data_IF_657020908502
#
_entry.id   IF_657020908502
#
_cell.length_a   1.000
_cell.length_b   1.000
_cell.length_c   1.000
_cell.angle_alpha   90.00
_cell.angle_beta   90.00
_cell.angle_gamma   90.00
#
_symmetry.space_group_name_H-M   'P 1'
#
loop_
_entity.id
_entity.type
_entity.pdbx_description
1 polymer ?
#
# COMPACT_ATOMS: atom_id res chain seq x y z
N UNK A 1 17.67 5.38 7.67
CA UNK A 1 15.98 6.27 7.71
C UNK A 1 16.49 7.95 7.56
N UNK A 2 17.10 8.96 7.93
CA UNK A 2 17.43 10.23 7.52
C UNK A 2 17.57 10.28 5.77
N UNK A 3 19.01 9.36 5.34
CA UNK A 3 19.16 9.45 3.99
C UNK A 3 17.57 8.89 3.15
N UNK A 4 16.95 8.42 3.48
CA UNK A 4 15.24 8.10 2.77
C UNK A 4 14.40 9.28 2.91
N UNK A 5 14.39 9.63 3.90
CA UNK A 5 13.23 11.01 4.18
C UNK A 5 14.29 11.77 3.20
N UNK A 6 15.59 12.58 2.98
CA UNK A 6 16.19 13.18 2.21
C UNK A 6 15.75 12.83 0.61
N UNK A 7 16.15 11.57 0.20
CA UNK A 7 15.68 11.13 -0.77
C UNK A 7 14.08 11.49 -1.57
N UNK A 8 13.11 11.13 -0.47
CA UNK A 8 11.52 11.37 -0.40
C UNK A 8 11.51 12.99 -0.94
N UNK A 9 12.38 13.73 0.10
CA UNK A 9 11.65 14.98 -0.05
C UNK A 9 12.52 15.63 -1.08
N UNK A 10 13.41 15.21 -1.83
CA UNK A 10 13.96 15.32 -3.16
C UNK A 10 13.32 15.27 -4.05
N UNK A 11 12.91 13.86 -4.62
CA UNK A 11 11.65 14.06 -5.24
C UNK A 11 10.39 14.64 -5.04
N UNK A 12 10.40 15.15 -3.79
CA UNK A 12 8.70 16.10 -3.69
C UNK A 12 9.28 17.23 -4.70
N UNK A 13 10.78 17.86 -4.24
CA UNK A 13 11.25 19.13 -4.36
C UNK A 13 10.96 19.07 -6.12
N UNK A 14 11.25 18.18 -6.87
CA UNK A 14 11.04 17.80 -8.49
C UNK A 14 9.74 17.68 -8.96
N UNK A 15 8.83 17.72 -7.89
CA UNK A 15 7.45 17.48 -8.50
C UNK A 15 6.33 16.51 -8.27
N UNK A 16 7.45 15.69 -7.34
CA UNK A 16 6.46 14.40 -7.08
C UNK A 16 5.23 14.25 -6.27
N UNK A 17 3.93 13.58 -7.25
CA UNK A 17 2.91 14.01 -6.35
C UNK A 17 2.51 12.22 -5.79
N UNK A 18 3.20 11.56 -6.46
CA UNK A 18 2.98 9.86 -6.13
C UNK A 18 4.04 9.07 -5.73
N UNK A 19 4.34 8.74 -4.58
CA UNK A 19 5.41 7.73 -4.43
C UNK A 19 5.16 6.31 -4.24
N UNK A 20 5.57 5.63 -5.10
CA UNK A 20 5.32 4.05 -4.77
C UNK A 20 6.79 3.60 -3.86
N UNK A 21 6.18 3.01 -3.11
CA UNK A 21 7.37 2.33 -1.83
C UNK A 21 7.53 0.83 -2.25
N UNK A 22 8.30 0.30 -3.26
CA UNK A 22 8.99 -0.91 -3.98
C UNK A 22 9.18 -1.61 -3.13
N UNK A 23 8.68 -3.12 -2.79
CA UNK A 23 9.31 -3.98 -1.73
C UNK A 23 9.19 -3.83 -0.59
N UNK A 24 8.69 -2.80 -0.08
CA UNK A 24 8.20 -2.15 1.32
C UNK A 24 8.33 -3.06 2.59
N UNK A 25 7.52 -4.60 1.96
CA UNK A 25 7.39 -5.62 3.15
C UNK A 25 8.50 -6.12 4.04
N UNK A 26 9.40 -5.68 3.12
CA UNK A 26 10.99 -6.44 3.39
C UNK A 26 11.79 -5.68 3.77
N UNK A 27 11.08 -4.79 4.54
CA UNK A 27 11.90 -3.44 4.83
C UNK A 27 13.37 -4.21 6.36
N UNK A 28 12.53 -4.59 7.36
CA UNK A 28 12.64 -5.08 8.35
C UNK A 28 13.51 -6.06 8.39
N UNK A 29 14.62 -6.74 9.01
CA UNK A 29 15.21 -8.13 9.15
C UNK A 29 15.20 -8.57 10.24
N UNK A 30 14.77 -9.38 11.08
CA UNK A 30 14.77 -9.77 12.32
C UNK A 30 15.00 -11.32 12.25
N UNK A 31 16.33 -12.02 12.94
CA UNK A 31 16.41 -13.40 13.33
C UNK A 31 15.85 -14.34 13.46
N UNK A 32 15.40 -15.34 13.16
CA UNK A 32 14.26 -16.14 13.75
C UNK A 32 12.41 -15.35 13.17
N UNK A 33 12.55 -14.81 12.35
CA UNK A 33 11.14 -14.04 11.71
C UNK A 33 10.94 -14.54 10.54
N UNK A 34 10.09 -14.49 9.75
CA UNK A 34 9.81 -14.58 8.20
C UNK A 34 10.28 -13.06 7.87
N UNK A 35 10.81 -12.17 8.38
CA UNK A 35 11.37 -10.73 7.68
C UNK A 35 10.86 -10.28 6.86
N UNK A 36 9.16 -10.20 6.78
CA UNK A 36 7.78 -9.88 5.59
C UNK A 36 7.02 -9.12 6.82
N UNK A 37 6.15 -8.33 6.04
CA UNK A 37 5.14 -7.75 6.96
C UNK A 37 5.34 -7.15 8.56
N UNK A 38 6.50 -7.31 9.29
CA UNK A 38 7.06 -6.50 10.56
C UNK A 38 6.43 -5.35 11.34
N UNK A 39 6.23 -5.78 12.10
CA UNK A 39 5.29 -4.04 12.83
C UNK A 39 6.47 -2.56 12.41
N UNK A 40 7.92 -3.34 12.51
CA UNK A 40 8.93 -2.12 12.42
C UNK A 40 8.56 -1.57 10.95
N UNK A 41 8.32 -2.58 9.50
CA UNK A 41 8.12 -1.76 8.83
C UNK A 41 6.99 -1.06 8.72
N UNK A 42 5.82 -1.21 9.11
CA UNK A 42 4.68 -0.41 9.02
C UNK A 42 4.98 0.98 10.38
N UNK A 43 5.80 0.61 11.20
CA UNK A 43 6.00 1.86 11.71
C UNK A 43 7.14 2.73 10.97
N UNK A 44 7.80 2.35 10.29
CA UNK A 44 8.92 3.34 8.99
C UNK A 44 7.45 3.74 8.50
N UNK A 45 7.18 3.25 7.59
CA UNK A 45 6.05 3.75 7.07
C UNK A 45 4.89 5.04 7.72
N UNK A 46 4.60 4.71 8.34
CA UNK A 46 3.96 5.80 9.18
C UNK A 46 4.41 6.72 9.23
N UNK A 47 6.06 6.73 9.50
CA UNK A 47 7.29 8.23 9.63
C UNK A 47 7.25 8.45 8.30
N UNK A 48 7.48 8.18 7.47
CA UNK A 48 7.30 8.60 6.57
C UNK A 48 6.07 9.42 5.96
N UNK A 49 5.32 8.76 6.39
CA UNK A 49 3.81 9.27 5.87
C UNK A 49 3.83 10.43 7.09
N UNK A 50 4.24 10.67 7.97
CA UNK A 50 4.22 11.71 9.04
C UNK A 50 4.78 12.82 8.37
N UNK A 51 6.08 12.42 8.25
CA UNK A 51 7.06 13.81 7.80
C UNK A 51 6.98 14.60 6.71
N UNK A 52 5.70 13.47 5.34
CA UNK A 52 5.07 13.95 4.59
C UNK A 52 3.69 14.89 4.75
N UNK A 53 3.03 14.40 5.66
CA UNK A 53 1.85 15.00 5.77
C UNK A 53 2.48 16.54 6.47
N UNK A 54 3.52 16.85 6.95
CA UNK A 54 3.88 18.04 7.64
C UNK A 54 4.80 19.26 6.48
N UNK A 55 5.27 18.23 5.64
CA UNK A 55 6.26 19.30 4.73
C UNK A 55 5.37 19.25 3.43
N UNK A 56 4.54 18.62 2.93
CA UNK A 56 4.16 17.96 1.55
C UNK A 56 2.69 17.27 1.46
N UNK A 57 1.75 17.90 2.37
CA UNK A 57 0.38 17.20 2.34
C UNK A 57 -0.46 16.59 1.30
N UNK A 58 -0.40 17.19 0.03
CA UNK A 58 -0.40 16.85 -1.25
C UNK A 58 0.31 15.14 -1.99
N UNK A 59 1.02 14.89 -1.46
CA UNK A 59 1.66 13.55 -1.84
C UNK A 59 1.63 12.90 -1.30
N UNK A 60 0.99 11.61 -2.21
CA UNK A 60 0.48 10.33 -1.46
C UNK A 60 1.84 8.88 -1.90
N UNK A 61 1.61 8.24 -1.10
CA UNK A 61 2.14 6.99 -0.79
C UNK A 61 1.62 5.63 -0.84
N UNK A 62 1.94 5.16 -2.49
CA UNK A 62 1.49 3.87 -2.49
C UNK A 62 2.60 2.71 -2.24
N UNK A 63 1.92 1.56 -1.36
CA UNK A 63 2.75 0.09 -1.27
C UNK A 63 2.22 -0.34 -2.64
N UNK A 64 3.50 -1.27 -2.81
CA UNK A 64 3.58 -2.44 -4.02
C UNK A 64 3.77 -3.30 -2.96
N UNK A 65 2.47 -4.24 -2.78
CA UNK A 65 2.95 -5.88 -2.09
C UNK A 65 2.41 -6.57 -3.16
N UNK A 66 2.70 -7.51 -3.33
CA UNK A 66 2.29 -8.79 -3.91
C UNK A 66 1.95 -10.17 -3.12
N UNK A 67 1.00 -9.94 -1.86
CA UNK A 67 0.98 -10.52 -1.15
C UNK A 67 -0.97 -10.96 -0.84
N UNK A 68 -1.28 -11.99 -0.24
CA UNK A 68 -2.79 -12.12 -0.09
C UNK A 68 -3.54 -10.80 0.13
N UNK A 69 -4.64 -10.47 -0.02
CA UNK A 69 -5.48 -9.01 -0.29
C UNK A 69 -5.64 -8.50 1.25
N UNK A 70 -5.55 -9.72 2.48
CA UNK A 70 -5.42 -9.54 4.19
C UNK A 70 -4.02 -8.69 4.11
N UNK A 71 -2.94 -8.78 3.66
CA UNK A 71 -2.05 -8.63 4.41
C UNK A 71 -1.61 -7.11 3.43
N UNK A 72 -2.09 -7.00 1.94
CA UNK A 72 -1.90 -5.92 1.16
C UNK A 72 -2.41 -4.60 2.29
N UNK A 73 -4.17 -4.54 1.83
CA UNK A 73 -4.81 -3.99 3.31
C UNK A 73 -3.79 -3.75 3.98
N UNK A 74 -2.91 -4.09 5.11
CA UNK A 74 -2.47 -3.65 6.29
C UNK A 74 -1.90 -2.44 6.58
N UNK A 75 -1.38 -2.23 4.88
CA UNK A 75 -0.69 -0.52 4.90
C UNK A 75 -1.28 -0.06 4.53
N UNK A 76 -2.48 0.10 4.65
CA UNK A 76 -3.37 1.32 5.20
C UNK A 76 -3.41 1.98 6.57
N UNK A 77 -2.74 0.62 7.80
CA UNK A 77 -2.84 1.06 8.83
C UNK A 77 -3.68 1.19 9.48
N UNK A 78 -4.17 1.92 10.60
CA UNK A 78 -5.66 2.52 10.86
C UNK A 78 -6.57 2.91 10.03
N UNK A 79 -6.26 2.85 8.72
CA UNK A 79 -6.71 3.97 7.73
C UNK A 79 -6.56 5.46 7.54
N UNK A 80 -5.98 5.82 8.30
CA UNK A 80 -5.46 7.48 8.17
C UNK A 80 -3.84 7.59 8.57
N UNK A 81 -2.79 6.65 9.02
CA UNK A 81 -1.46 6.82 9.47
C UNK A 81 -0.23 5.92 8.48
N UNK A 82 -1.21 5.22 7.19
CA UNK A 82 -0.01 4.65 6.82
C UNK A 82 -0.35 5.09 5.17
N UNK A 83 0.22 4.40 4.33
CA UNK A 83 -0.27 4.46 2.61
C UNK A 83 -0.99 4.63 2.61
N UNK A 84 -1.56 5.85 1.35
CA UNK A 84 -3.20 6.20 1.55
C UNK A 84 -3.63 5.03 0.02
N UNK A 85 -2.49 4.98 -0.39
CA UNK A 85 -3.05 3.27 -1.58
C UNK A 85 -2.16 2.48 -1.58
N UNK A 86 -2.65 1.14 -2.15
CA UNK A 86 -1.96 0.13 -2.13
C UNK A 86 -2.04 -0.36 -3.17
N UNK A 87 -1.25 -1.19 -3.99
CA UNK A 87 -1.71 -1.99 -5.57
C UNK A 87 -2.22 -3.03 -5.33
N UNK A 88 -3.52 -3.07 -6.12
CA UNK A 88 -4.10 -4.26 -6.61
C UNK A 88 -3.65 -5.47 -7.74
N UNK A 89 -3.34 -6.69 -7.06
CA UNK A 89 -2.37 -7.28 -8.29
C UNK A 89 -3.57 -8.34 -8.75
N UNK A 90 -4.81 -8.00 -8.20
CA UNK A 90 -5.56 -9.37 -8.40
C UNK A 90 -6.45 -8.83 -9.69
N UNK A 91 -6.55 -7.27 -9.38
CA UNK A 91 -7.59 -6.54 -10.88
C UNK A 91 -7.01 -7.03 -12.34
N UNK A 92 -5.87 -6.39 -12.30
CA UNK A 92 -5.34 -6.58 -13.76
C UNK A 92 -5.51 -8.11 -14.58
N UNK A 93 -4.78 -8.87 -13.69
CA UNK A 93 -4.95 -10.15 -14.69
C UNK A 93 -6.51 -10.80 -14.68
N UNK A 94 -7.30 -10.48 -13.54
CA UNK A 94 -9.00 -10.37 -14.01
C UNK A 94 -9.80 -9.86 -14.84
N UNK A 95 -9.00 -8.75 -15.01
CA UNK A 95 -9.52 -7.93 -15.92
C UNK A 95 -9.63 -8.59 -17.28
N UNK A 96 -8.28 -8.96 -17.47
CA UNK A 96 -7.35 -9.27 -18.61
C UNK A 96 -7.95 -10.71 -19.00
N UNK A 97 -8.73 -11.57 -18.29
CA UNK A 97 -9.25 -12.66 -18.00
C UNK A 97 -10.43 -12.50 -18.68
N UNK A 98 -11.23 -11.60 -18.38
CA UNK A 98 -12.49 -11.50 -18.70
C UNK A 98 -12.75 -10.75 -19.85
N UNK A 99 -12.30 -9.58 -20.49
CA UNK A 99 -11.79 -9.38 -21.89
C UNK A 99 -11.66 -10.69 -23.01
N UNK A 100 -10.76 -11.73 -22.31
CA UNK A 100 -10.16 -12.73 -23.22
C UNK A 100 -10.98 -13.95 -23.72
N UNK A 101 -12.15 -14.09 -22.39
CA UNK A 101 -12.92 -14.95 -22.21
C UNK A 101 -14.11 -14.05 -22.33
N UNK A 102 -14.89 -13.22 -22.15
CA UNK A 102 -16.08 -13.25 -22.56
C UNK A 102 -16.78 -13.08 -20.87
N UNK A 103 -15.95 -13.86 -19.82
CA UNK A 103 -16.70 -13.88 -19.13
C UNK A 103 -16.39 -13.41 -17.72
N UNK A 104 -17.02 -12.78 -17.06
CA UNK A 104 -17.01 -11.86 -15.98
C UNK A 104 -17.48 -12.09 -14.40
N UNK A 105 -17.34 -13.94 -14.75
CA UNK A 105 -17.83 -14.76 -13.44
C UNK A 105 -16.81 -14.38 -12.36
N UNK A 106 -15.26 -14.97 -13.00
CA UNK A 106 -14.04 -14.60 -11.61
C UNK A 106 -13.92 -13.45 -11.03
N UNK A 107 -14.27 -12.25 -11.61
CA UNK A 107 -13.88 -10.87 -12.05
C UNK A 107 -14.85 -10.65 -10.61
N UNK A 108 -15.89 -11.01 -11.04
CA UNK A 108 -17.42 -10.45 -10.59
C UNK A 108 -17.20 -11.17 -8.36
N UNK A 109 -17.13 -12.70 -8.58
CA UNK A 109 -16.56 -13.14 -7.53
C UNK A 109 -15.90 -12.67 -6.30
N UNK A 110 -14.37 -12.63 -6.88
CA UNK A 110 -13.51 -11.63 -6.14
C UNK A 110 -13.89 -10.39 -5.80
N UNK A 111 -14.16 -9.13 -6.97
CA UNK A 111 -14.78 -8.33 -6.13
C UNK A 111 -16.18 -8.01 -5.33
N UNK A 112 -16.79 -9.14 -5.01
CA UNK A 112 -17.64 -9.71 -3.90
C UNK A 112 -16.80 -9.84 -2.67
N UNK A 113 -16.14 -10.53 -2.79
CA UNK A 113 -15.16 -10.58 -1.38
C UNK A 113 -14.60 -9.56 -0.89
N UNK A 114 -14.27 -8.11 -1.78
CA UNK A 114 -13.46 -7.43 -1.13
C UNK A 114 -14.37 -6.14 -0.18
N UNK A 115 -13.67 -6.35 1.17
CA UNK A 115 -14.16 -5.52 2.31
C UNK A 115 -13.38 -3.77 1.90
N UNK A 116 -14.62 -2.64 1.66
CA UNK A 116 -14.15 -1.31 1.42
C UNK A 116 -13.35 -0.75 2.73
N UNK A 117 -12.49 -0.42 3.23
CA UNK A 117 -11.95 0.19 4.17
C UNK A 117 -12.94 1.44 4.63
N UNK A 118 -13.88 1.30 5.71
CA UNK A 118 -14.56 2.46 6.21
C UNK A 118 -16.17 1.78 6.16
N UNK A 119 -16.78 1.00 6.12
CA UNK A 119 -17.95 0.06 6.50
C UNK A 119 -18.49 -0.16 8.01
N UNK A 120 -17.27 -0.12 8.89
CA UNK A 120 -17.58 -0.09 10.12
C UNK A 120 -17.96 0.90 10.95
N UNK A 121 -19.30 1.11 11.24
CA UNK A 121 -20.01 1.43 12.45
C UNK A 121 -20.26 3.49 11.82
N UNK A 122 -21.29 3.61 11.33
CA UNK A 122 -22.30 4.64 11.66
C UNK A 122 -23.21 3.86 12.14
N UNK A 123 -23.83 3.82 13.04
CA UNK A 123 -25.56 3.25 14.01
C UNK A 123 -24.75 4.53 14.89
#
# INVERSE_FOLDING_TARGET
LLRVLEALFFYVAQGARYIRLDAIAFLWKEPGTPCIHLPQTHAVIQLMRLALDAAAPAVQLVTETNVPHADNVSYFGDGTNEAQMVYNFALPPLAFHTLRTGDATALQHWARSLMLPGTGSRS
#
